data_IF_541966676596
#
_entry.id   IF_541966676596
#
_cell.length_a   1.000
_cell.length_b   1.000
_cell.length_c   1.000
_cell.angle_alpha   90.00
_cell.angle_beta   90.00
_cell.angle_gamma   90.00
#
_symmetry.space_group_name_H-M   'P 1'
#
loop_
_entity.id
_entity.type
_entity.pdbx_description
1 polymer ?
#
# COMPACT_ATOMS: atom_id res chain seq x y z
N UNK A 1 4.52 23.14 56.12
CA UNK A 1 4.30 22.07 55.86
C UNK A 1 3.41 21.23 55.35
N UNK A 2 2.70 21.55 54.50
CA UNK A 2 1.63 20.92 53.42
C UNK A 2 0.79 21.49 52.54
N UNK A 3 1.52 21.10 51.59
CA UNK A 3 1.04 21.83 49.89
C UNK A 3 1.82 21.15 48.80
N UNK A 4 2.72 19.96 48.97
CA UNK A 4 3.21 19.38 47.96
C UNK A 4 2.24 17.98 47.38
N UNK A 5 1.51 17.62 48.13
CA UNK A 5 0.73 16.65 47.79
C UNK A 5 -0.49 16.48 46.75
N UNK A 6 -1.03 17.54 46.01
CA UNK A 6 -2.13 17.18 45.49
C UNK A 6 -2.13 17.14 43.90
N UNK A 7 -0.68 17.52 43.47
CA UNK A 7 -0.74 18.02 41.90
C UNK A 7 0.00 16.55 41.08
N UNK A 8 0.57 15.75 41.83
CA UNK A 8 0.97 14.76 41.56
C UNK A 8 0.02 13.53 41.02
N UNK A 9 -1.13 13.88 41.67
CA UNK A 9 -2.00 12.85 41.84
C UNK A 9 -3.37 13.05 40.14
N UNK A 10 -3.50 14.47 40.08
CA UNK A 10 -3.95 15.35 39.19
C UNK A 10 -3.79 14.89 37.76
N UNK A 11 -1.93 15.04 38.05
CA UNK A 11 -1.61 14.85 36.50
C UNK A 11 -1.61 13.34 35.83
N UNK A 12 -1.22 11.88 36.95
CA UNK A 12 -1.41 10.89 36.53
C UNK A 12 -3.24 10.02 36.08
N UNK A 13 -4.51 11.25 36.67
CA UNK A 13 -5.46 10.67 36.13
C UNK A 13 -5.40 11.41 35.07
N UNK A 14 -5.64 12.83 34.36
CA UNK A 14 -5.28 13.36 33.43
C UNK A 14 -4.86 12.76 32.35
N UNK A 15 -3.80 12.05 32.50
CA UNK A 15 -2.79 11.41 31.48
C UNK A 15 -3.57 9.94 31.39
N UNK A 16 -4.07 9.08 31.75
CA UNK A 16 -4.70 7.68 31.45
C UNK A 16 -5.62 7.94 30.95
N UNK A 17 -6.65 9.06 30.68
CA UNK A 17 -8.03 8.94 30.00
C UNK A 17 -7.62 8.70 28.70
N UNK A 18 -6.73 9.49 27.89
CA UNK A 18 -6.51 9.08 26.86
C UNK A 18 -6.24 7.84 26.32
N UNK A 19 -5.24 6.86 27.39
CA UNK A 19 -5.06 5.79 26.76
C UNK A 19 -5.76 4.63 26.74
N UNK A 20 -7.00 5.06 28.26
CA UNK A 20 -7.61 3.76 27.91
C UNK A 20 -8.68 4.08 26.81
N UNK A 21 -9.03 5.16 26.33
CA UNK A 21 -9.80 5.86 24.80
C UNK A 21 -8.93 4.78 23.96
N UNK A 22 -7.99 4.99 24.05
CA UNK A 22 -6.67 4.20 22.67
C UNK A 22 -6.92 2.90 23.04
N UNK A 23 -6.98 2.13 23.96
CA UNK A 23 -7.08 1.07 24.04
C UNK A 23 -8.41 -0.02 23.67
N UNK A 24 -9.72 1.24 24.31
CA UNK A 24 -11.14 0.83 23.81
C UNK A 24 -11.35 1.00 22.43
N UNK A 25 -10.62 1.54 21.73
CA UNK A 25 -10.92 1.91 20.18
C UNK A 25 -9.83 0.96 19.44
N UNK A 26 -8.49 0.64 19.97
CA UNK A 26 -8.29 -0.64 19.54
C UNK A 26 -8.89 -1.86 19.84
N UNK A 27 -9.66 -2.22 20.75
CA UNK A 27 -10.33 -3.70 21.17
C UNK A 27 -11.92 -3.59 20.48
N UNK A 28 -12.17 -2.27 19.90
CA UNK A 28 -13.78 -1.79 19.51
C UNK A 28 -13.14 -2.40 17.65
N UNK A 29 -12.22 -1.91 17.14
CA UNK A 29 -11.71 -1.99 15.79
C UNK A 29 -10.93 -3.73 15.43
N UNK A 30 -10.57 -4.24 16.01
CA UNK A 30 -10.13 -5.36 16.24
C UNK A 30 -11.56 -6.59 16.59
N UNK A 31 -12.20 -6.27 17.61
CA UNK A 31 -13.48 -6.84 18.13
C UNK A 31 -13.90 -7.13 17.00
N UNK A 32 -14.29 -6.02 16.14
CA UNK A 32 -15.45 -6.09 15.26
C UNK A 32 -14.99 -6.11 13.43
N UNK A 33 -13.61 -6.07 13.52
CA UNK A 33 -13.52 -6.74 12.16
C UNK A 33 -12.87 -8.39 12.50
N UNK A 34 -12.43 -8.58 13.64
CA UNK A 34 -11.67 -9.92 13.60
C UNK A 34 -12.35 -10.82 14.29
N UNK A 35 -13.12 -10.29 15.45
CA UNK A 35 -14.22 -10.94 16.38
C UNK A 35 -15.57 -11.16 15.34
N UNK A 36 -16.01 -10.07 15.10
CA UNK A 36 -17.39 -10.09 14.20
C UNK A 36 -17.30 -10.33 12.57
N UNK A 37 -16.13 -10.02 12.13
CA UNK A 37 -16.13 -10.14 10.55
C UNK A 37 -16.80 -9.03 9.83
N UNK A 38 -16.72 -7.69 10.94
CA UNK A 38 -17.63 -6.31 10.27
C UNK A 38 -16.96 -6.08 8.67
N UNK A 39 -17.47 -5.44 7.69
CA UNK A 39 -16.73 -4.62 7.06
C UNK A 39 -15.62 -3.46 7.84
N UNK A 40 -14.59 -3.18 7.72
CA UNK A 40 -13.67 -2.15 7.71
C UNK A 40 -14.15 -0.84 7.83
N UNK A 41 -14.92 -0.94 6.85
CA UNK A 41 -15.47 0.70 7.21
C UNK A 41 -16.41 1.21 8.47
N UNK A 42 -17.69 0.03 8.41
CA UNK A 42 -18.13 0.25 9.40
C UNK A 42 -17.86 -0.02 10.89
N UNK A 43 -16.43 -0.51 10.75
CA UNK A 43 -15.97 -1.18 11.85
C UNK A 43 -15.09 0.26 12.38
N UNK A 44 -14.55 0.92 11.70
CA UNK A 44 -14.08 2.10 11.50
C UNK A 44 -14.66 3.12 11.86
N UNK A 45 -15.56 3.18 11.18
CA UNK A 45 -16.69 4.40 11.81
C UNK A 45 -17.13 4.93 12.94
N UNK A 46 -17.73 3.24 13.47
CA UNK A 46 -18.56 3.03 14.71
C UNK A 46 -17.05 3.26 15.68
N UNK A 47 -15.72 2.80 15.71
CA UNK A 47 -14.99 3.35 16.66
C UNK A 47 -14.43 4.87 16.19
N UNK A 48 -14.71 5.63 15.58
CA UNK A 48 -14.64 7.18 15.67
C UNK A 48 -15.12 7.55 16.02
N UNK A 49 -16.93 7.10 15.83
CA UNK A 49 -18.03 8.03 16.96
C UNK A 49 -17.62 7.77 18.23
N UNK A 50 -17.61 6.41 18.16
CA UNK A 50 -17.25 6.23 19.87
C UNK A 50 -16.05 6.65 19.99
N UNK A 51 -14.36 7.13 19.87
CA UNK A 51 -13.89 8.34 20.17
C UNK A 51 -14.30 9.68 20.63
N UNK A 52 -15.11 9.89 19.57
CA UNK A 52 -15.56 10.99 19.53
C UNK A 52 -16.45 11.55 20.36
N UNK A 53 -17.29 10.57 20.84
CA UNK A 53 -18.27 10.83 22.29
C UNK A 53 -17.23 10.77 23.22
N UNK A 54 -16.34 9.91 23.32
CA UNK A 54 -14.99 10.02 24.85
C UNK A 54 -14.73 11.53 24.55
N UNK A 55 -14.17 11.92 23.55
CA UNK A 55 -12.97 13.05 23.22
C UNK A 55 -13.43 14.50 24.04
N UNK A 56 -12.84 15.61 24.02
CA UNK A 56 -13.51 16.60 25.06
C UNK A 56 -14.40 17.57 23.40
N UNK A 57 -14.91 18.46 24.05
CA UNK A 57 -15.29 18.78 23.17
C UNK A 57 -17.26 19.00 23.38
N UNK A 58 -17.74 19.81 22.44
CA UNK A 58 -19.15 20.28 22.81
C UNK A 58 -20.11 18.84 22.53
N UNK A 59 -20.79 18.53 23.05
CA UNK A 59 -22.12 18.00 22.34
C UNK A 59 -22.71 17.78 21.34
N UNK A 60 -22.74 19.04 20.79
CA UNK A 60 -23.15 19.02 19.42
C UNK A 60 -22.24 19.12 18.45
N UNK A 61 -20.65 19.13 18.67
CA UNK A 61 -19.92 19.03 17.66
C UNK A 61 -19.55 17.74 17.30
N UNK A 62 -19.79 16.52 18.27
CA UNK A 62 -19.01 15.19 18.33
C UNK A 62 -18.95 14.39 17.00
N UNK A 63 -20.90 14.37 17.11
CA UNK A 63 -20.94 14.17 15.69
C UNK A 63 -20.73 14.66 14.22
N UNK A 64 -20.60 15.99 13.90
CA UNK A 64 -19.96 16.72 12.70
C UNK A 64 -18.81 16.76 12.70
N UNK A 65 -18.02 16.62 13.89
CA UNK A 65 -16.40 16.95 13.57
C UNK A 65 -15.89 15.28 13.05
N UNK A 66 -17.05 14.01 13.24
CA UNK A 66 -17.10 12.90 12.31
C UNK A 66 -16.92 12.98 11.05
N UNK A 67 -17.88 13.54 10.67
CA UNK A 67 -18.55 14.02 9.19
C UNK A 67 -17.25 14.53 8.68
N UNK A 68 -17.12 15.75 9.09
CA UNK A 68 -16.37 16.96 8.85
C UNK A 68 -14.50 15.88 8.56
N UNK A 69 -14.37 15.49 9.01
CA UNK A 69 -13.21 14.41 9.07
C UNK A 69 -12.94 13.23 8.09
N UNK A 70 -14.32 13.03 8.06
CA UNK A 70 -14.47 12.43 6.78
C UNK A 70 -14.38 12.43 5.24
N UNK A 71 -15.03 13.59 5.49
CA UNK A 71 -14.82 14.55 4.13
C UNK A 71 -13.75 15.49 3.62
N UNK A 72 -13.26 15.34 4.51
CA UNK A 72 -11.52 16.00 4.59
C UNK A 72 -10.50 14.74 3.94
N UNK A 73 -10.73 13.49 4.54
CA UNK A 73 -10.05 13.16 3.95
C UNK A 73 -10.35 12.39 2.46
N UNK A 74 -11.36 12.17 2.72
CA UNK A 74 -12.15 11.63 1.25
C UNK A 74 -11.38 12.74 0.32
N UNK A 75 -11.56 13.67 0.55
CA UNK A 75 -11.20 15.01 -0.38
C UNK A 75 -9.78 14.75 -0.62
N UNK A 76 -8.72 14.68 -0.10
CA UNK A 76 -7.60 14.57 0.08
C UNK A 76 -6.93 13.15 -0.69
N UNK A 77 -7.37 12.40 -1.45
CA UNK A 77 -7.26 11.14 -1.99
C UNK A 77 -8.16 10.61 -2.68
N UNK A 78 -9.57 10.99 -2.95
CA UNK A 78 -9.81 10.51 -3.76
C UNK A 78 -10.00 10.39 -5.00
N UNK A 79 -9.31 11.71 -5.61
CA UNK A 79 -9.22 11.59 -6.92
C UNK A 79 -7.97 10.58 -7.34
N UNK A 80 -6.83 10.67 -6.47
CA UNK A 80 -5.96 10.13 -6.69
C UNK A 80 -5.94 8.31 -6.76
N UNK A 81 -6.75 7.94 -5.56
CA UNK A 81 -6.96 6.49 -5.75
C UNK A 81 -8.41 6.39 -7.05
N UNK A 82 -9.04 7.18 -7.25
CA UNK A 82 -10.00 6.81 -8.65
C UNK A 82 -9.26 6.60 -9.80
N UNK A 83 -8.29 7.49 -10.31
CA UNK A 83 -7.44 7.75 -10.82
C UNK A 83 -6.45 6.91 -11.43
N UNK A 84 -5.53 6.41 -10.09
CA UNK A 84 -4.83 4.94 -10.19
C UNK A 84 -5.88 3.87 -10.40
N UNK A 85 -7.50 3.36 -10.22
CA UNK A 85 -8.07 2.49 -10.69
C UNK A 85 -8.27 2.87 -11.74
N UNK A 86 -8.26 3.61 -12.68
CA UNK A 86 -8.77 4.20 -14.09
C UNK A 86 -7.58 3.67 -15.01
N UNK A 87 -6.20 4.25 -14.08
CA UNK A 87 -5.04 3.65 -14.95
C UNK A 87 -5.12 2.20 -15.03
N UNK A 88 -5.18 1.50 -14.06
CA UNK A 88 -4.97 -0.04 -13.78
C UNK A 88 -5.38 -0.76 -14.67
N UNK A 89 -7.18 -0.29 -14.89
CA UNK A 89 -7.86 -1.17 -15.38
C UNK A 89 -7.41 -1.00 -16.99
N UNK A 90 -7.60 0.35 -17.70
CA UNK A 90 -7.49 1.21 -18.64
C UNK A 90 -6.00 0.45 -19.21
N UNK A 91 -4.55 0.66 -18.57
CA UNK A 91 -3.74 -0.51 -18.84
C UNK A 91 -3.85 -1.71 -19.32
N UNK A 92 -4.46 -2.62 -18.58
CA UNK A 92 -4.83 -4.12 -19.14
C UNK A 92 -5.60 -3.84 -20.26
N UNK A 93 -7.04 -3.58 -20.45
CA UNK A 93 -7.59 -3.51 -21.51
C UNK A 93 -6.91 -3.29 -22.65
N UNK A 94 -5.71 -2.32 -22.67
CA UNK A 94 -5.57 -1.51 -24.02
C UNK A 94 -4.46 -2.81 -24.24
N UNK A 95 -3.79 -3.65 -23.38
CA UNK A 95 -2.47 -4.45 -23.86
C UNK A 95 -1.27 -3.55 -23.47
N UNK A 96 -0.93 -2.68 -23.24
CA UNK A 96 0.09 -1.92 -22.39
C UNK A 96 0.88 -2.91 -21.22
N UNK A 97 0.27 -3.20 -20.64
CA UNK A 97 0.52 -4.11 -19.56
C UNK A 97 1.41 -4.78 -20.31
N UNK A 98 0.35 -6.38 -21.29
CA UNK A 98 1.17 -7.03 -21.72
C UNK A 98 2.36 -6.55 -22.70
N UNK A 99 2.60 -5.59 -22.90
CA UNK A 99 3.76 -5.10 -23.68
C UNK A 99 5.05 -4.71 -23.01
N UNK A 100 4.85 -4.03 -21.81
CA UNK A 100 5.72 -4.39 -20.94
C UNK A 100 6.86 -5.37 -20.27
N UNK A 101 5.67 -6.27 -19.75
CA UNK A 101 6.37 -7.92 -19.67
C UNK A 101 7.07 -8.32 -20.95
N UNK A 102 6.50 -8.32 -22.13
CA UNK A 102 6.84 -8.48 -23.20
C UNK A 102 8.85 -7.70 -23.58
N UNK A 103 8.59 -6.90 -22.96
CA UNK A 103 9.85 -5.97 -23.33
C UNK A 103 10.77 -6.45 -22.13
N UNK A 104 10.13 -6.44 -20.89
CA UNK A 104 11.26 -6.88 -19.52
C UNK A 104 11.71 -8.76 -20.11
N UNK A 105 10.86 -9.91 -21.15
CA UNK A 105 11.65 -11.14 -21.47
C UNK A 105 12.36 -10.64 -22.21
N UNK A 106 12.26 -9.78 -23.14
CA UNK A 106 12.98 -10.00 -24.30
C UNK A 106 14.25 -9.32 -23.89
N UNK A 107 14.41 -8.29 -22.86
CA UNK A 107 15.43 -7.65 -22.39
C UNK A 107 16.26 -8.80 -22.04
N UNK A 108 15.53 -9.31 -20.65
CA UNK A 108 16.21 -10.06 -19.81
C UNK A 108 16.77 -11.83 -20.21
N UNK A 109 16.04 -11.86 -21.41
CA UNK A 109 15.80 -13.21 -22.13
C UNK A 109 14.96 -14.09 -21.15
N UNK A 110 14.68 -15.48 -22.00
CA UNK A 110 13.88 -16.63 -21.43
C UNK A 110 14.16 -17.62 -20.42
N UNK A 111 15.43 -17.42 -20.86
CA UNK A 111 16.21 -18.40 -19.55
C UNK A 111 16.32 -17.56 -18.07
N UNK A 112 16.35 -16.15 -18.21
CA UNK A 112 16.10 -15.46 -16.71
C UNK A 112 14.28 -15.23 -16.31
N UNK A 113 13.78 -16.20 -16.90
CA UNK A 113 12.22 -15.69 -16.61
C UNK A 113 11.97 -15.40 -15.13
N UNK A 114 12.33 -15.71 -14.05
CA UNK A 114 12.25 -15.50 -13.01
C UNK A 114 12.65 -14.09 -12.49
N UNK A 115 13.93 -13.82 -12.88
CA UNK A 115 14.19 -12.01 -12.79
C UNK A 115 13.64 -11.34 -13.59
N UNK A 116 12.86 -11.45 -14.77
CA UNK A 116 12.08 -11.30 -16.14
C UNK A 116 10.70 -10.49 -15.54
N UNK A 117 9.81 -12.13 -14.57
CA UNK A 117 8.66 -11.92 -13.83
C UNK A 117 8.52 -10.73 -12.94
N UNK A 118 9.62 -11.14 -11.95
CA UNK A 118 9.64 -10.28 -10.91
C UNK A 118 9.69 -8.77 -10.90
N UNK A 119 10.76 -8.73 -11.71
CA UNK A 119 10.71 -6.52 -12.92
C UNK A 119 9.29 -6.25 -13.23
N UNK A 120 8.61 -7.59 -14.18
CA UNK A 120 7.24 -6.75 -14.51
C UNK A 120 6.24 -7.15 -13.29
N UNK A 121 6.12 -7.43 -12.09
CA UNK A 121 5.63 -7.69 -11.25
C UNK A 121 5.64 -6.36 -10.42
N UNK A 122 6.99 -6.08 -10.55
CA UNK A 122 7.40 -4.76 -9.39
C UNK A 122 6.70 -3.80 -10.34
N UNK A 123 7.35 -3.21 -11.64
CA UNK A 123 6.74 -2.27 -12.43
C UNK A 123 5.51 -2.16 -12.43
N UNK A 124 4.62 -3.18 -13.03
CA UNK A 124 3.18 -3.08 -13.43
C UNK A 124 2.27 -3.18 -11.57
N UNK A 125 3.00 -3.37 -10.82
CA UNK A 125 2.34 -3.50 -9.80
C UNK A 125 2.41 -2.15 -8.77
N UNK A 126 2.84 -0.92 -9.62
CA UNK A 126 2.96 0.76 -9.19
C UNK A 126 1.77 0.90 -9.15
N UNK A 127 1.11 1.33 -10.14
CA UNK A 127 -0.27 1.56 -10.55
C UNK A 127 -1.36 0.65 -10.92
N UNK A 128 -1.29 -0.53 -10.32
CA UNK A 128 -1.54 -1.60 -10.40
C UNK A 128 -2.06 -2.27 -9.36
N UNK A 129 -3.20 -3.20 -8.82
CA UNK A 129 -3.46 -3.98 -7.92
C UNK A 129 -2.92 -5.35 -8.56
N UNK A 130 -2.57 -5.87 -6.97
CA UNK A 130 -1.46 -7.13 -7.22
C UNK A 130 -2.40 -8.14 -7.55
N UNK A 131 -3.70 -8.14 -6.97
CA UNK A 131 -4.65 -9.66 -7.76
C UNK A 131 -4.32 -8.73 -9.39
N UNK A 132 -4.66 -8.14 -10.05
CA UNK A 132 -4.90 -7.92 -11.42
C UNK A 132 -3.82 -8.09 -12.34
N UNK A 133 -2.45 -7.88 -11.66
CA UNK A 133 -1.31 -8.03 -12.03
C UNK A 133 -0.67 -9.54 -12.01
N UNK A 134 -1.40 -10.16 -11.06
CA UNK A 134 -1.01 -11.57 -10.89
C UNK A 134 -1.64 -12.56 -11.97
N UNK A 135 -3.04 -12.25 -11.97
CA UNK A 135 -4.15 -12.46 -13.18
C UNK A 135 -3.41 -12.43 -14.41
N UNK A 136 -2.38 -11.33 -14.54
CA UNK A 136 -1.89 -11.28 -16.36
C UNK A 136 -0.73 -12.14 -16.50
N UNK A 137 0.17 -11.64 -15.35
CA UNK A 137 1.79 -12.63 -15.20
C UNK A 137 1.50 -14.20 -15.33
N UNK A 138 0.23 -14.67 -14.57
CA UNK A 138 0.26 -16.37 -14.73
C UNK A 138 0.30 -16.96 -16.03
N UNK A 139 -0.95 -16.34 -16.62
CA UNK A 139 -0.80 -17.30 -18.36
C UNK A 139 0.68 -17.57 -18.80
N UNK A 140 1.80 -16.24 -18.53
CA UNK A 140 3.05 -16.61 -19.28
C UNK A 140 3.96 -17.04 -18.26
N UNK A 141 3.42 -17.27 -17.01
CA UNK A 141 4.37 -18.39 -16.37
C UNK A 141 4.28 -19.31 -16.96
N UNK A 142 2.99 -19.84 -17.24
CA UNK A 142 2.37 -20.98 -17.17
C UNK A 142 3.21 -21.39 -18.79
N UNK A 143 3.04 -20.80 -19.84
CA UNK A 143 3.66 -20.36 -21.01
C UNK A 143 5.29 -20.58 -20.96
N UNK A 144 5.96 -20.53 -20.29
CA UNK A 144 7.42 -20.09 -19.73
C UNK A 144 7.55 -21.48 -19.25
N UNK A 145 6.80 -21.99 -18.59
CA UNK A 145 6.99 -23.98 -18.05
C UNK A 145 7.00 -24.95 -19.13
N UNK A 146 5.59 -24.54 -20.14
CA UNK A 146 4.82 -25.61 -21.21
C UNK A 146 6.42 -25.26 -21.92
N UNK A 147 7.33 -24.12 -22.09
CA UNK A 147 8.47 -24.08 -22.89
C UNK A 147 9.90 -24.77 -22.56
N UNK A 148 10.15 -24.50 -21.14
CA UNK A 148 11.28 -25.32 -20.90
C UNK A 148 10.94 -26.23 -19.80
N UNK A 149 10.17 -26.67 -19.62
CA UNK A 149 9.69 -27.99 -18.49
C UNK A 149 10.25 -27.99 -17.28
N UNK A 150 10.47 -26.66 -16.83
CA UNK A 150 11.14 -26.55 -15.40
C UNK A 150 10.65 -24.94 -14.94
N UNK A 151 10.80 -25.24 -13.54
CA UNK A 151 11.16 -23.59 -13.07
C UNK A 151 9.51 -23.02 -12.67
N UNK A 152 8.01 -24.33 -12.54
CA UNK A 152 7.22 -23.52 -12.52
C UNK A 152 6.85 -22.79 -11.37
N UNK A 153 7.63 -23.56 -10.28
CA UNK A 153 7.23 -22.62 -9.19
C UNK A 153 7.74 -21.05 -8.79
N UNK A 154 9.18 -21.59 -9.41
CA UNK A 154 9.86 -20.56 -9.50
C UNK A 154 9.16 -19.59 -10.39
N UNK A 155 8.32 -19.58 -11.26
CA UNK A 155 7.91 -18.47 -12.02
C UNK A 155 6.80 -17.77 -11.53
N UNK A 156 5.98 -18.33 -10.62
CA UNK A 156 4.80 -18.30 -9.68
C UNK A 156 5.42 -17.09 -8.65
N UNK A 157 6.25 -17.62 -7.70
CA UNK A 157 6.83 -17.11 -6.75
C UNK A 157 7.30 -15.58 -7.07
N UNK A 158 8.05 -15.65 -8.01
CA UNK A 158 8.95 -14.58 -8.72
C UNK A 158 7.66 -13.34 -8.95
N UNK A 159 6.70 -13.84 -9.44
CA UNK A 159 5.64 -12.54 -9.97
C UNK A 159 5.26 -12.05 -8.78
N UNK A 160 4.85 -12.60 -7.54
CA UNK A 160 4.29 -12.64 -6.68
C UNK A 160 5.51 -11.42 -5.31
N UNK A 161 6.75 -11.67 -5.56
CA UNK A 161 7.45 -11.43 -4.95
C UNK A 161 7.54 -9.47 -5.16
N UNK A 162 7.68 -9.64 -6.41
CA UNK A 162 7.88 -8.00 -7.17
C UNK A 162 6.50 -7.51 -7.10
N UNK A 163 5.23 -8.41 -7.14
CA UNK A 163 4.02 -7.36 -7.03
C UNK A 163 3.76 -7.14 -5.80
N UNK A 164 3.81 -8.11 -4.96
CA UNK A 164 3.51 -7.79 -3.73
C UNK A 164 4.39 -6.96 -2.77
N UNK A 165 6.06 -6.47 -3.23
CA UNK A 165 6.76 -5.64 -2.30
C UNK A 165 6.22 -4.34 -3.19
N UNK A 166 5.78 -3.91 -4.05
CA UNK A 166 5.80 -2.60 -4.77
C UNK A 166 4.27 -2.39 -4.25
N UNK A 167 3.14 -3.05 -4.15
CA UNK A 167 1.57 -3.03 -3.68
C UNK A 167 1.66 -2.22 -2.54
N UNK A 168 2.70 -2.75 -1.30
CA UNK A 168 2.61 -2.53 -0.17
C UNK A 168 4.01 -1.41 -0.11
N UNK A 169 4.54 -0.69 -0.54
CA UNK A 169 5.88 0.01 -0.38
C UNK A 169 5.61 1.25 -1.21
N UNK A 170 5.16 1.12 -2.33
CA UNK A 170 5.10 2.12 -3.42
C UNK A 170 3.93 2.91 -3.71
N UNK A 171 3.32 4.38 -3.68
CA UNK A 171 2.42 4.51 -4.08
C UNK A 171 2.59 4.51 -6.09
N UNK A 172 1.41 4.63 -6.32
CA UNK A 172 0.57 5.24 -6.01
C UNK A 172 -1.15 4.01 -5.87
N UNK A 173 -0.28 3.16 -5.32
CA UNK A 173 -1.42 1.82 -4.48
C UNK A 173 -1.80 2.23 -3.72
N UNK A 174 -3.11 2.03 -3.13
CA UNK A 174 -4.13 3.03 -1.87
C UNK A 174 -3.27 2.41 -0.53
N UNK A 175 -2.72 1.46 -0.48
CA UNK A 175 -2.58 1.39 0.66
C UNK A 175 -1.11 2.62 1.69
N UNK A 176 -0.02 2.46 0.55
CA UNK A 176 0.92 3.81 0.59
C UNK A 176 -0.17 4.54 0.57
N UNK A 177 -0.71 5.20 -0.31
CA UNK A 177 -0.98 6.90 0.05
C UNK A 177 -2.07 6.92 0.94
N UNK A 178 -2.42 6.06 1.65
CA UNK A 178 -3.12 6.02 3.10
C UNK A 178 -2.22 6.22 4.26
N UNK A 179 -1.12 5.88 3.72
CA UNK A 179 -0.05 5.73 4.90
C UNK A 179 0.35 7.20 4.88
N UNK A 180 0.73 7.70 3.23
CA UNK A 180 1.26 9.23 2.64
C UNK A 180 0.09 10.28 3.93
N UNK A 181 -1.32 9.89 3.43
CA UNK A 181 -2.41 10.94 4.07
C UNK A 181 -2.29 11.04 5.42
N UNK A 182 -2.55 9.62 6.07
CA UNK A 182 -2.82 10.03 7.81
C UNK A 182 -1.47 10.16 8.19
N UNK A 183 -0.07 9.98 7.98
CA UNK A 183 1.12 10.61 8.44
C UNK A 183 1.71 11.64 8.00
N UNK A 184 0.72 12.01 7.01
CA UNK A 184 1.34 13.48 6.25
C UNK A 184 3.09 13.29 6.31
N UNK A 185 2.96 12.28 5.22
CA UNK A 185 4.24 12.28 4.44
C UNK A 185 4.12 12.88 2.72
N UNK A 186 5.51 13.44 2.76
CA UNK A 186 5.25 14.04 1.02
C UNK A 186 5.24 12.22 0.50
N UNK A 187 4.92 12.91 -0.61
CA UNK A 187 4.44 11.53 -1.70
C UNK A 187 5.37 11.01 -2.28
N UNK A 188 6.01 11.75 -2.80
CA UNK A 188 7.21 11.66 -3.53
C UNK A 188 8.54 11.19 -2.80
N UNK A 189 8.63 11.36 -1.77
CA UNK A 189 9.72 10.79 -1.01
C UNK A 189 9.21 9.43 -0.61
N UNK A 190 7.90 8.97 -0.37
CA UNK A 190 7.51 8.04 0.03
C UNK A 190 7.57 7.17 -1.30
N UNK A 191 7.31 7.49 -2.51
CA UNK A 191 7.79 6.89 -3.66
C UNK A 191 9.24 6.25 -3.71
N UNK A 192 9.92 7.34 -3.65
CA UNK A 192 11.49 7.04 -3.65
C UNK A 192 12.37 6.27 -2.40
N UNK A 193 11.68 6.14 -1.18
CA UNK A 193 11.67 5.36 0.31
C UNK A 193 11.71 3.79 0.09
N UNK A 194 10.04 3.95 -0.45
CA UNK A 194 9.23 2.42 -0.63
C UNK A 194 10.03 1.64 -1.63
N UNK A 195 10.21 2.43 -2.89
CA UNK A 195 10.77 1.33 -3.92
C UNK A 195 12.55 1.12 -3.56
N UNK A 196 13.20 2.07 -2.60
CA UNK A 196 14.31 1.89 -2.21
C UNK A 196 14.07 0.67 -1.50
N UNK A 197 12.82 0.53 -0.31
CA UNK A 197 13.07 -0.67 0.47
C UNK A 197 11.93 -1.98 -0.36
N UNK A 198 11.26 -1.32 -1.29
CA UNK A 198 10.66 -2.69 -2.02
C UNK A 198 11.81 -3.34 -2.98
N UNK A 199 12.80 -3.20 -3.64
CA UNK A 199 13.62 -3.31 -4.63
C UNK A 199 15.09 -4.84 -4.04
N UNK A 200 15.19 -3.88 -2.83
CA UNK A 200 16.05 -5.52 -2.03
C UNK A 200 15.38 -6.42 -1.83
N UNK A 201 13.71 -6.19 -0.95
CA UNK A 201 13.00 -7.40 -0.31
C UNK A 201 12.61 -8.08 -1.73
N UNK A 202 12.17 -7.29 -2.84
CA UNK A 202 11.72 -8.22 -4.21
C UNK A 202 12.98 -9.31 -4.68
N UNK A 203 14.09 -8.91 -4.47
CA UNK A 203 15.35 -9.22 -4.73
C UNK A 203 15.54 -10.48 -3.63
N UNK A 204 15.33 -10.65 -2.28
CA UNK A 204 15.34 -12.02 -1.68
C UNK A 204 14.10 -12.70 -1.66
N UNK A 205 12.78 -12.16 -2.44
CA UNK A 205 11.78 -12.76 -2.50
C UNK A 205 12.25 -13.52 -3.85
N UNK A 206 12.87 -13.33 -4.94
CA UNK A 206 13.13 -13.70 -5.90
C UNK A 206 14.24 -14.99 -5.72
N UNK A 207 15.41 -14.78 -4.91
CA UNK A 207 16.06 -15.71 -4.58
C UNK A 207 15.71 -16.75 -3.70
N UNK A 208 14.42 -16.28 -2.72
CA UNK A 208 13.46 -17.49 -1.81
C UNK A 208 12.71 -18.45 -3.06
N UNK A 209 12.25 -17.85 -4.27
CA UNK A 209 11.67 -18.83 -5.26
C UNK A 209 12.54 -19.76 -6.10
N UNK A 210 13.47 -19.16 -6.19
CA UNK A 210 14.79 -20.21 -7.14
C UNK A 210 15.18 -21.46 -5.53
N UNK A 211 15.52 -20.83 -4.82
CA UNK A 211 15.64 -21.70 -3.36
C UNK A 211 14.46 -22.53 -3.06
N UNK A 212 13.14 -22.20 -2.81
CA UNK A 212 12.25 -23.20 -2.61
C UNK A 212 11.80 -24.33 -4.41
N UNK A 213 11.45 -23.54 -5.42
CA UNK A 213 11.54 -24.41 -6.47
C UNK A 213 12.41 -25.63 -6.34
N UNK A 214 13.64 -25.41 -5.73
CA UNK A 214 14.70 -27.01 -5.81
C UNK A 214 14.05 -27.64 -4.74
N UNK A 215 13.34 -27.04 -3.16
CA UNK A 215 13.11 -27.38 -2.35
C UNK A 215 11.45 -28.69 -2.10
N UNK A 216 11.38 -27.87 -3.41
CA UNK A 216 9.64 -27.86 -3.12
C UNK A 216 9.49 -28.12 -4.83
N UNK A 217 9.48 -28.96 -6.03
CA UNK A 217 9.06 -29.09 -7.39
C UNK A 217 8.01 -29.63 -7.49
N UNK A 218 6.74 -28.40 -7.73
CA UNK A 218 5.67 -28.20 -8.10
C UNK A 218 4.99 -29.07 -9.36
N UNK A 219 4.76 -29.60 -9.94
CA UNK A 219 4.08 -29.48 -11.49
C UNK A 219 3.07 -28.59 -11.99
N UNK A 220 3.06 -27.91 -12.93
CA UNK A 220 1.91 -27.32 -13.42
C UNK A 220 0.38 -28.09 -13.55
N UNK A 221 -0.60 -27.57 -12.64
CA UNK A 221 -1.23 -28.31 -12.69
C UNK A 221 -2.45 -27.66 -13.97
N UNK A 222 -3.40 -28.23 -14.50
CA UNK A 222 -4.43 -27.73 -15.54
C UNK A 222 -5.37 -26.53 -13.93
N UNK A 223 -5.91 -25.25 -14.50
CA UNK A 223 -6.75 -24.65 -14.00
C UNK A 223 -7.61 -24.21 -14.88
N UNK A 224 -8.99 -24.52 -14.90
CA UNK A 224 -10.12 -24.43 -15.46
C UNK A 224 -9.83 -22.56 -15.48
N UNK A 225 -10.28 -22.27 -17.03
CA UNK A 225 -10.28 -20.72 -17.02
C UNK A 225 -8.70 -20.19 -17.54
N UNK A 226 -7.76 -20.76 -16.77
CA UNK A 226 -6.37 -20.23 -17.28
C UNK A 226 -5.90 -20.86 -18.33
N UNK A 227 -5.84 -19.93 -19.18
CA UNK A 227 -5.39 -20.89 -20.69
C UNK A 227 -3.49 -20.71 -20.30
N UNK A 228 -3.42 -21.60 -20.97
CA UNK A 228 -1.47 -21.94 -20.98
C UNK A 228 -0.88 -21.13 -21.85
N UNK A 229 -1.38 -20.86 -22.73
CA UNK A 229 -0.45 -19.57 -23.98
C UNK A 229 -2.10 -19.03 -24.20
N UNK A 230 -1.33 -17.52 -23.62
CA UNK A 230 -2.44 -16.26 -23.70
C UNK A 230 -2.51 -16.04 -25.16
N UNK A 231 -3.86 -16.03 -25.72
CA UNK A 231 -4.04 -15.14 -26.56
C UNK A 231 -3.58 -13.96 -26.99
N UNK A 232 -2.21 -14.20 -28.19
CA UNK A 232 -1.69 -12.91 -28.46
C UNK A 232 -3.14 -11.65 -28.67
N UNK A 233 -2.77 -10.49 -27.96
CA UNK A 233 -3.79 -9.55 -28.38
C UNK A 233 -3.54 -9.11 -29.91
N UNK A 234 -4.49 -9.05 -30.54
CA UNK A 234 -4.28 -8.26 -32.33
C UNK A 234 -3.27 -7.51 -32.62
N UNK A 235 -3.22 -6.68 -31.28
CA UNK A 235 -2.24 -5.27 -31.02
C UNK A 235 -1.92 -4.81 -30.00
N UNK A 236 -0.42 -4.22 -29.93
CA UNK A 236 0.14 -4.31 -28.77
C UNK A 236 0.93 -2.56 -29.00
N UNK A 237 0.28 -1.84 -28.15
CA UNK A 237 1.08 -0.29 -28.34
C UNK A 237 2.60 -0.52 -28.01
N UNK A 238 3.40 0.57 -28.70
CA UNK A 238 4.60 0.87 -28.91
C UNK A 238 4.84 0.97 -27.14
N UNK A 239 5.95 0.46 -26.72
CA UNK A 239 6.87 0.07 -25.45
C UNK A 239 6.72 1.58 -24.65
N UNK A 240 7.51 2.67 -25.30
CA UNK A 240 7.24 4.06 -25.02
C UNK A 240 6.30 5.15 -24.57
N UNK A 241 4.95 4.19 -25.34
CA UNK A 241 3.61 4.76 -24.76
C UNK A 241 3.20 4.02 -23.87
N UNK A 242 3.05 2.46 -23.73
CA UNK A 242 2.75 1.85 -22.91
C UNK A 242 2.85 2.22 -21.26
N UNK A 243 4.31 3.19 -21.39
CA UNK A 243 4.84 3.06 -20.16
C UNK A 243 4.71 4.09 -19.35
N UNK A 244 3.98 5.05 -20.47
CA UNK A 244 3.77 6.79 -20.17
C UNK A 244 2.78 6.31 -18.85
N UNK A 245 1.92 5.90 -18.74
CA UNK A 245 1.05 5.61 -17.42
C UNK A 245 1.54 5.64 -16.36
N UNK A 246 2.62 4.72 -16.26
CA UNK A 246 3.41 4.49 -14.96
C UNK A 246 4.18 5.69 -14.49
N UNK A 247 5.08 5.81 -15.61
CA UNK A 247 6.61 6.71 -15.30
C UNK A 247 5.81 8.42 -15.68
N UNK A 248 4.83 8.52 -15.77
CA UNK A 248 4.40 10.03 -16.08
C UNK A 248 4.13 10.72 -14.71
N UNK A 249 2.94 10.14 -13.90
CA UNK A 249 2.89 10.39 -12.44
C UNK A 249 4.23 10.46 -11.02
N UNK A 250 5.17 9.08 -11.31
CA UNK A 250 5.89 8.88 -10.88
C UNK A 250 7.19 10.03 -11.30
N UNK A 251 7.28 10.26 -12.29
CA UNK A 251 8.55 11.57 -12.57
C UNK A 251 7.74 12.81 -12.53
N UNK A 252 6.80 13.22 -12.67
CA UNK A 252 6.50 14.67 -11.87
C UNK A 252 6.04 14.42 -10.40
N UNK A 253 5.33 13.48 -9.28
CA UNK A 253 5.29 13.75 -7.94
C UNK A 253 6.76 13.76 -7.42
N UNK A 254 7.64 12.12 -7.93
CA UNK A 254 9.61 12.30 -7.21
C UNK A 254 9.76 13.58 -7.67
N UNK A 255 9.90 14.07 -9.20
CA UNK A 255 10.24 15.19 -9.51
C UNK A 255 10.36 16.37 -8.89
N UNK A 256 9.03 16.62 -8.33
CA UNK A 256 8.74 17.66 -8.15
C UNK A 256 9.65 18.26 -6.42
N UNK A 257 9.37 16.57 -5.46
CA UNK A 257 10.23 16.51 -4.49
C UNK A 257 11.34 16.79 -4.52
N UNK A 258 12.22 16.18 -6.05
CA UNK A 258 13.57 16.50 -6.04
C UNK A 258 13.94 17.81 -6.26
N UNK A 259 13.49 18.53 -7.18
CA UNK A 259 13.90 19.62 -8.12
C UNK A 259 13.30 21.07 -7.47
N UNK A 260 11.96 20.67 -6.66
CA UNK A 260 11.49 21.71 -6.08
C UNK A 260 11.94 22.76 -5.17
N UNK A 261 13.10 22.16 -4.19
CA UNK A 261 13.82 22.82 -3.39
C UNK A 261 15.08 23.89 -3.71
N UNK A 262 15.01 23.59 -5.21
CA UNK A 262 16.35 24.21 -6.14
C UNK A 262 15.93 25.18 -6.96
N UNK A 263 14.63 25.36 -6.71
CA UNK A 263 14.04 26.34 -7.66
C UNK A 263 14.48 27.39 -6.84
N UNK A 264 13.93 28.77 -7.75
CA UNK A 264 13.94 29.96 -6.66
C UNK A 264 12.20 29.84 -6.59
N UNK A 265 12.05 30.86 -5.37
CA UNK A 265 10.58 30.36 -4.95
C UNK A 265 9.60 31.37 -6.04
N UNK A 266 8.52 31.34 -5.88
CA UNK A 266 7.58 31.88 -6.93
C UNK A 266 7.92 32.05 -8.55
N UNK A 267 9.35 31.58 -9.06
CA UNK A 267 9.49 31.38 -10.18
C UNK A 267 8.50 30.48 -11.42
N UNK A 268 8.22 30.95 -12.53
CA UNK A 268 7.17 29.95 -13.46
C UNK A 268 7.33 28.68 -12.98
N UNK A 269 8.87 28.32 -13.46
CA UNK A 269 9.37 27.13 -13.55
C UNK A 269 8.87 26.37 -12.03
N UNK A 270 9.02 26.63 -11.20
CA UNK A 270 8.75 26.51 -9.65
C UNK A 270 6.57 26.02 -9.40
N UNK A 271 6.44 26.94 -10.43
CA UNK A 271 5.09 27.26 -10.21
C UNK A 271 4.32 25.94 -11.13
N UNK A 272 5.14 25.88 -11.86
CA UNK A 272 4.20 25.02 -13.25
C UNK A 272 4.78 23.61 -12.48
N UNK A 273 6.37 23.24 -11.94
CA UNK A 273 6.36 22.12 -11.01
C UNK A 273 5.25 21.65 -10.22
N UNK A 274 4.60 22.57 -9.19
CA UNK A 274 4.02 22.59 -7.76
C UNK A 274 2.91 21.95 -9.01
N UNK A 275 2.28 22.71 -9.98
CA UNK A 275 0.63 22.30 -10.52
C UNK A 275 1.01 20.78 -10.76
N UNK A 276 2.10 20.97 -11.84
CA UNK A 276 2.31 18.79 -11.91
C UNK A 276 2.34 18.08 -11.70
N UNK A 277 3.32 18.48 -10.44
CA UNK A 277 3.52 17.48 -9.47
C UNK A 277 2.73 17.36 -7.99
N UNK A 278 1.52 18.15 -7.92
CA UNK A 278 0.67 17.66 -7.40
C UNK A 278 -0.25 15.71 -7.70
N UNK A 279 0.05 15.52 -6.84
CA UNK A 279 -0.65 13.96 -6.85
C UNK A 279 -1.88 13.84 -7.75
N UNK A 280 -2.94 14.45 -7.15
CA UNK A 280 -4.39 14.75 -8.16
C UNK A 280 -3.72 15.25 -9.93
N UNK A 281 -3.11 16.09 -10.11
CA UNK A 281 -3.00 16.43 -10.92
C UNK A 281 -2.18 15.61 -12.01
N UNK A 282 -1.11 14.81 -11.45
CA UNK A 282 -0.03 13.84 -11.91
C UNK A 282 -0.65 12.63 -12.68
N UNK A 283 -1.74 12.14 -11.74
CA UNK A 283 -2.65 10.81 -11.45
C UNK A 283 -3.84 11.40 -12.70
N UNK A 284 -4.54 12.60 -12.87
CA UNK A 284 -5.25 13.03 -14.06
C UNK A 284 -4.80 12.70 -15.29
N UNK A 285 -3.60 13.16 -15.59
CA UNK A 285 -2.56 13.30 -16.97
C UNK A 285 -2.33 11.66 -17.21
N UNK A 286 -1.76 11.02 -16.00
CA UNK A 286 -1.57 9.60 -16.44
C UNK A 286 -2.92 8.75 -16.68
N UNK A 287 -3.96 8.65 -16.59
CA UNK A 287 -5.78 8.52 -16.34
C UNK A 287 -5.98 8.99 -17.85
N UNK A 288 -5.27 10.40 -18.47
CA UNK A 288 -5.93 10.73 -19.38
C UNK A 288 -5.43 9.92 -20.61
N UNK A 289 -4.06 10.01 -20.34
CA UNK A 289 -2.86 9.00 -21.09
C UNK A 289 -3.58 7.62 -21.36
N UNK A 290 -3.93 7.24 -20.17
CA UNK A 290 -3.77 5.22 -20.29
C UNK A 290 -5.60 5.51 -21.12
N UNK A 291 -6.30 6.52 -20.62
CA UNK A 291 -7.48 6.16 -21.45
C UNK A 291 -7.35 6.45 -22.93
N UNK A 292 -6.62 7.40 -23.17
CA UNK A 292 -6.77 7.60 -25.00
C UNK A 292 -5.60 6.60 -25.62
N UNK A 293 -4.85 5.67 -24.98
CA UNK A 293 -4.22 5.04 -25.42
C UNK A 293 -5.13 3.86 -25.56
N UNK A 294 -5.91 3.57 -24.41
CA UNK A 294 -7.08 2.60 -24.69
C UNK A 294 -8.13 2.68 -25.96
N UNK A 295 -8.65 3.66 -26.03
CA UNK A 295 -9.19 4.19 -27.28
C UNK A 295 -8.68 4.18 -28.66
N UNK A 296 -7.07 4.40 -28.55
CA UNK A 296 -6.39 4.36 -29.83
C UNK A 296 -6.29 3.06 -30.05
N UNK A 297 -5.88 2.13 -29.43
CA UNK A 297 -5.79 0.59 -29.74
C UNK A 297 -7.02 0.10 -30.16
N UNK A 298 -7.76 -0.04 -29.61
CA UNK A 298 -9.22 -0.73 -28.71
C UNK A 298 -10.09 -0.13 -29.61
N UNK A 299 -10.42 1.50 -29.60
CA UNK A 299 -11.29 1.88 -30.49
C UNK A 299 -12.70 1.46 -30.20
N UNK A 300 -12.98 1.42 -28.54
CA UNK A 300 -14.44 0.94 -28.07
C UNK A 300 -15.60 2.18 -28.33
N UNK A 301 -16.87 1.30 -28.50
CA UNK A 301 -18.10 2.11 -28.31
C UNK A 301 -18.14 3.05 -27.62
N UNK A 302 -18.44 3.93 -27.39
CA UNK A 302 -18.49 4.83 -26.24
C UNK A 302 -19.45 4.39 -24.96
N UNK A 303 -20.41 3.05 -25.41
CA UNK A 303 -20.85 2.16 -24.18
C UNK A 303 -19.82 1.25 -23.33
N UNK A 304 -18.88 0.74 -23.92
CA UNK A 304 -18.15 -0.03 -23.60
C UNK A 304 -16.97 0.61 -22.82
N UNK A 305 -16.47 1.51 -23.18
CA UNK A 305 -15.57 2.34 -22.64
C UNK A 305 -16.22 3.11 -21.14
N UNK A 306 -17.83 3.38 -21.36
CA UNK A 306 -18.71 4.02 -20.01
C UNK A 306 -18.23 2.98 -18.83
N UNK A 307 -18.95 1.60 -19.31
CA UNK A 307 -19.24 0.32 -18.58
C UNK A 307 -17.35 0.25 -18.24
N UNK A 308 -16.48 0.24 -18.81
CA UNK A 308 -14.99 -0.04 -18.13
C UNK A 308 -14.84 1.34 -17.17
N UNK A 309 -14.99 2.33 -17.32
CA UNK A 309 -14.73 3.25 -16.47
C UNK A 309 -15.53 3.17 -15.28
N UNK A 310 -16.85 2.58 -15.70
CA UNK A 310 -17.57 3.15 -14.53
C UNK A 310 -17.22 1.89 -13.67
N UNK A 311 -16.52 0.62 -14.16
CA UNK A 311 -16.01 -0.81 -13.33
C UNK A 311 -14.97 -0.59 -12.15
N UNK A 312 -14.27 0.35 -13.16
CA UNK A 312 -12.76 0.94 -12.70
C UNK A 312 -13.38 2.31 -11.19
N UNK A 313 -14.00 2.67 -11.28
CA UNK A 313 -14.52 3.57 -10.55
C UNK A 313 -15.32 2.87 -9.12
N UNK A 314 -15.95 1.86 -9.81
CA UNK A 314 -16.39 0.93 -8.52
C UNK A 314 -16.35 0.57 -7.36
N UNK A 315 -14.37 -0.06 -8.43
CA UNK A 315 -13.56 -0.84 -7.67
C UNK A 315 -12.51 0.23 -6.91
N UNK A 316 -12.37 1.30 -7.18
CA UNK A 316 -11.60 2.65 -6.32
C UNK A 316 -12.91 3.52 -5.53
N UNK A 317 -14.38 3.17 -5.69
CA UNK A 317 -15.04 3.71 -4.30
C UNK A 317 -14.79 3.26 -3.40
N UNK A 318 -14.61 1.80 -2.92
CA UNK A 318 -14.85 0.94 -1.74
C UNK A 318 -13.46 1.24 -1.01
N UNK A 319 -12.51 1.81 -2.04
CA UNK A 319 -10.89 1.83 -1.19
C UNK A 319 -11.08 3.13 -0.49
N UNK A 320 -11.69 4.00 -1.45
CA UNK A 320 -12.27 5.63 -0.69
C UNK A 320 -12.60 5.71 0.57
N UNK A 321 -13.86 4.39 0.50
CA UNK A 321 -14.71 5.00 2.03
C UNK A 321 -14.14 4.80 2.81
N UNK A 322 -13.44 3.20 2.90
CA UNK A 322 -12.74 2.67 4.02
C UNK A 322 -11.41 3.27 4.19
N UNK A 323 -10.73 4.08 2.95
CA UNK A 323 -9.63 4.98 3.79
C UNK A 323 -9.91 6.20 4.43
N UNK A 324 -11.42 7.32 4.01
CA UNK A 324 -12.06 7.94 4.68
C UNK A 324 -12.57 7.48 6.03
N UNK A 325 -13.02 6.69 6.02
CA UNK A 325 -13.07 5.84 7.59
C UNK A 325 -11.88 5.72 8.76
N UNK A 326 -10.69 5.17 7.84
CA UNK A 326 -9.22 5.25 8.68
C UNK A 326 -8.86 6.42 8.82
N UNK A 327 -8.70 7.61 8.28
CA UNK A 327 -8.39 8.95 8.47
C UNK A 327 -9.34 9.87 9.44
N UNK A 328 -10.80 9.84 9.29
CA UNK A 328 -11.79 10.01 10.28
C UNK A 328 -11.26 9.39 12.09
N UNK A 329 -11.52 8.05 11.69
CA UNK A 329 -10.82 7.37 13.22
C UNK A 329 -9.75 8.03 13.63
N UNK A 330 -8.77 7.82 12.94
CA UNK A 330 -7.29 9.02 13.03
C UNK A 330 -7.18 10.10 13.20
N UNK A 331 -8.12 10.73 13.37
CA UNK A 331 -8.43 12.23 13.53
C UNK A 331 -9.15 12.26 14.67
N UNK A 332 -10.17 11.55 15.31
CA UNK A 332 -10.97 11.56 16.80
C UNK A 332 -9.94 10.77 17.56
N UNK A 333 -8.91 10.13 17.23
CA UNK A 333 -8.09 9.69 18.07
C UNK A 333 -6.94 11.09 18.44
N UNK A 334 -6.89 11.64 17.27
CA UNK A 334 -5.98 13.24 17.35
C UNK A 334 -7.23 13.97 18.92
N UNK A 335 -8.26 14.09 18.44
CA UNK A 335 -9.15 15.12 19.09
C UNK A 335 -9.17 14.60 20.48
N UNK A 336 -8.51 12.89 21.21
CA UNK A 336 -8.78 12.49 22.22
C UNK A 336 -7.77 12.52 23.08
N UNK A 337 -6.59 13.47 22.18
CA UNK A 337 -5.32 14.14 23.25
C UNK A 337 -4.32 13.15 23.41
N UNK A 338 -4.67 11.91 22.09
CA UNK A 338 -4.12 10.45 22.33
C UNK A 338 -2.07 11.12 22.75
N UNK A 339 -1.67 11.88 21.54
CA UNK A 339 -0.72 11.85 21.03
C UNK A 339 0.42 12.72 22.45
N UNK A 340 -0.23 13.95 23.11
CA UNK A 340 0.53 14.03 24.11
C UNK A 340 0.50 13.34 25.57
N UNK A 341 -0.42 12.17 25.10
CA UNK A 341 -0.17 11.34 26.66
C UNK A 341 0.73 10.23 26.24
N UNK A 342 1.35 9.89 25.18
CA UNK A 342 2.03 9.00 24.60
C UNK A 342 3.52 9.50 24.95
N UNK A 343 3.34 10.92 24.22
CA UNK A 343 4.30 11.79 24.25
C UNK A 343 5.16 11.65 26.23
N UNK A 344 4.39 11.59 26.88
CA UNK A 344 4.98 12.38 28.13
C UNK A 344 5.12 10.80 28.88
N UNK A 345 5.20 9.67 28.55
CA UNK A 345 5.75 8.03 28.32
C UNK A 345 6.78 8.08 27.96
N UNK A 346 6.42 8.79 27.04
CA UNK A 346 8.16 8.24 26.44
C UNK A 346 9.37 9.76 27.08
N UNK A 347 8.91 10.72 27.75
CA UNK A 347 9.68 11.70 28.17
C UNK A 347 11.07 11.54 28.21
N UNK A 348 12.32 10.82 27.99
CA UNK A 348 13.69 10.50 28.06
C UNK A 348 14.07 10.37 26.42
N UNK A 349 13.85 10.02 25.76
CA UNK A 349 14.71 10.40 24.46
C UNK A 349 14.38 10.27 23.32
N UNK A 350 14.10 10.98 22.17
CA UNK A 350 13.19 10.96 20.96
C UNK A 350 13.65 10.02 20.21
N UNK A 351 14.75 9.71 20.36
CA UNK A 351 15.27 8.66 19.09
C UNK A 351 15.08 6.55 19.62
N UNK A 352 14.82 6.82 21.38
CA UNK A 352 14.18 5.54 21.48
C UNK A 352 12.79 5.51 21.42
N UNK A 353 11.99 6.45 21.37
CA UNK A 353 10.97 6.70 21.25
C UNK A 353 10.55 6.20 19.74
N UNK A 354 11.23 6.79 18.81
CA UNK A 354 11.18 6.55 17.64
C UNK A 354 11.27 5.56 16.98
N UNK A 355 12.49 4.60 17.31
CA UNK A 355 12.23 2.97 16.87
C UNK A 355 11.43 2.08 17.86
N UNK A 356 10.88 2.71 18.73
CA UNK A 356 9.58 2.06 19.22
C UNK A 356 8.12 2.21 18.68
N UNK A 357 8.53 3.17 18.29
CA UNK A 357 6.82 3.76 17.37
C UNK A 357 7.17 2.97 15.63
N UNK A 358 8.53 2.70 15.38
CA UNK A 358 8.58 1.90 14.39
C UNK A 358 8.55 0.52 14.21
N UNK A 359 8.64 0.31 15.09
CA UNK A 359 8.44 -1.11 15.47
C UNK A 359 6.99 -1.82 16.10
N UNK A 360 6.75 -0.95 17.09
CA UNK A 360 5.00 -0.73 16.85
C UNK A 360 4.23 -0.89 15.43
N UNK A 361 4.52 -0.15 14.65
CA UNK A 361 4.25 0.44 13.39
C UNK A 361 3.80 -0.73 12.83
N UNK A 362 5.40 -1.67 12.81
CA UNK A 362 5.22 -3.18 11.83
C UNK A 362 4.77 -4.49 12.65
N UNK A 363 4.61 -4.24 13.92
CA UNK A 363 4.18 -5.21 14.59
C UNK A 363 2.06 -4.99 14.50
N UNK A 364 2.04 -3.72 14.42
CA UNK A 364 0.77 -3.65 14.67
C UNK A 364 -0.13 -3.84 13.54
N UNK A 365 0.65 -3.24 12.25
CA UNK A 365 0.41 -3.86 10.63
C UNK A 365 0.43 -5.07 10.39
N UNK A 366 1.19 -6.41 10.90
CA UNK A 366 1.77 -7.32 11.02
C UNK A 366 0.29 -8.10 11.69
N UNK A 367 -0.04 -7.89 13.03
CA UNK A 367 -1.19 -8.60 13.73
C UNK A 367 -2.75 -8.13 12.95
N UNK A 368 -2.88 -7.17 12.59
CA UNK A 368 -4.07 -6.58 11.72
C UNK A 368 -3.97 -7.43 10.61
N UNK A 369 -2.70 -7.54 9.88
CA UNK A 369 -2.91 -8.47 8.33
C UNK A 369 -3.48 -9.95 9.03
N UNK A 370 -2.58 -10.49 9.52
CA UNK A 370 -2.24 -11.91 10.63
C UNK A 370 -4.23 -12.22 10.61
N UNK A 371 -4.69 -11.05 11.24
CA UNK A 371 -6.51 -11.27 11.50
C UNK A 371 -7.42 -10.70 10.85
N UNK A 372 -7.20 -10.24 10.15
CA UNK A 372 -8.22 -10.17 8.80
C UNK A 372 -7.95 -10.30 7.33
N UNK A 373 -6.41 -10.38 7.40
CA UNK A 373 -6.67 -10.95 5.62
C UNK A 373 -5.96 -9.79 4.94
N UNK A 374 -6.19 -8.60 4.88
CA UNK A 374 -6.53 -7.20 3.90
C UNK A 374 -4.82 -6.51 4.30
N UNK A 375 -3.94 -6.43 3.97
CA UNK A 375 -2.71 -5.46 3.56
C UNK A 375 -3.25 -4.28 3.54
N UNK A 376 -4.07 -3.83 2.43
CA UNK A 376 -4.68 -2.36 2.75
C UNK A 376 -5.34 -1.71 4.11
N UNK A 377 -6.08 -2.68 4.28
CA UNK A 377 -7.26 -2.20 5.37
C UNK A 377 -5.85 -2.43 6.66
N UNK A 378 -4.94 -3.41 6.73
CA UNK A 378 -3.74 -3.39 8.18
C UNK A 378 -3.26 -1.94 7.78
N UNK A 379 -2.82 -1.15 6.90
CA UNK A 379 -1.85 -0.05 6.27
C UNK A 379 -2.85 0.57 7.03
N UNK A 380 -4.36 0.97 6.53
CA UNK A 380 -5.20 2.09 6.92
C UNK A 380 -5.38 2.60 8.46
N UNK A 381 -6.00 1.37 9.19
CA UNK A 381 -6.02 1.18 9.99
C UNK A 381 -4.14 0.89 11.28
N UNK A 382 -3.54 0.80 11.20
CA UNK A 382 -2.60 1.32 11.78
C UNK A 382 -1.49 2.40 11.48
N UNK A 383 -1.89 3.17 10.00
CA UNK A 383 -1.40 4.48 9.63
C UNK A 383 -2.10 5.81 10.49
N UNK A 384 -3.50 5.24 10.81
CA UNK A 384 -4.37 6.20 11.57
C UNK A 384 -4.39 5.79 13.09
N UNK A 385 -4.05 5.05 13.47
CA UNK A 385 -3.69 4.42 14.91
C UNK A 385 -2.25 5.63 15.34
N UNK A 386 -1.18 5.40 14.18
CA UNK A 386 0.06 5.42 14.81
C UNK A 386 -0.32 7.04 14.63
N UNK A 387 -0.50 7.70 13.76
CA UNK A 387 -0.94 9.45 13.35
C UNK A 387 -0.82 10.04 14.87
N UNK A 388 -2.46 9.41 15.51
CA UNK A 388 -2.52 10.19 17.03
C UNK A 388 -1.33 9.64 17.55
N UNK A 389 -0.49 8.80 17.54
CA UNK A 389 0.54 8.51 18.67
C UNK A 389 2.20 9.09 18.24
N UNK A 390 2.33 9.81 17.58
CA UNK A 390 3.52 10.60 17.36
C UNK A 390 3.92 10.99 18.06
N UNK A 391 4.93 11.62 18.72
CA UNK A 391 5.11 12.65 20.17
C UNK A 391 5.53 13.91 19.52
N UNK A 392 5.14 14.69 20.18
CA UNK A 392 5.50 16.17 19.57
C UNK A 392 6.80 16.49 19.24
N UNK A 393 7.88 16.08 19.89
CA UNK A 393 9.67 16.10 19.55
C UNK A 393 9.79 14.99 18.27
N UNK A 394 8.49 14.80 17.93
CA UNK A 394 9.09 14.20 16.54
C UNK A 394 9.61 12.84 16.59
N UNK A 395 10.27 12.16 15.37
CA UNK A 395 10.82 10.27 15.68
C UNK A 395 12.36 10.20 16.01
N UNK A 396 13.03 11.59 15.45
CA UNK A 396 14.38 11.49 15.50
C UNK A 396 14.94 11.10 14.15
N UNK A 397 13.78 10.99 13.36
CA UNK A 397 14.16 10.46 11.60
C UNK A 397 13.08 10.61 11.27
N UNK A 398 12.91 11.07 9.68
CA UNK A 398 11.71 10.92 9.19
C UNK A 398 10.61 10.06 8.97
N UNK A 399 9.40 10.64 9.30
CA UNK A 399 7.87 9.96 9.16
C UNK A 399 8.01 9.14 8.46
N UNK A 400 8.50 9.17 7.29
CA UNK A 400 8.44 7.62 6.18
C UNK A 400 8.94 6.58 6.22
N UNK A 401 9.88 6.44 7.45
CA UNK A 401 10.18 5.38 7.85
C UNK A 401 9.24 4.60 8.57
N UNK A 402 8.21 5.21 9.27
CA UNK A 402 7.28 4.81 10.05
C UNK A 402 6.16 4.11 8.84
N UNK A 403 5.89 5.21 7.84
CA UNK A 403 5.18 4.80 7.07
C UNK A 403 5.50 3.24 6.14
N UNK A 404 7.09 3.21 5.48
CA UNK A 404 7.40 2.05 5.19
C UNK A 404 7.35 1.05 6.29
N UNK A 405 7.21 1.00 7.48
CA UNK A 405 7.14 -0.01 8.34
C UNK A 405 6.23 -0.62 8.37
N UNK A 406 5.35 0.54 8.34
CA UNK A 406 3.67 -0.37 8.48
C UNK A 406 3.40 -0.78 7.00
N UNK A 407 3.94 -0.47 5.64
CA UNK A 407 3.96 -1.39 4.92
C UNK A 407 4.32 -2.72 4.83
N UNK A 408 5.42 -2.67 5.08
CA UNK A 408 6.53 -3.71 5.45
C UNK A 408 5.90 -4.69 6.36
N UNK A 409 5.42 -4.55 7.78
CA UNK A 409 4.69 -5.23 8.71
C UNK A 409 3.24 -5.43 8.13
N UNK A 410 2.36 -4.75 7.04
CA UNK A 410 0.71 -4.94 6.65
C UNK A 410 1.57 -6.46 5.30
N UNK A 411 2.74 -6.78 5.20
CA UNK A 411 2.78 -8.11 4.20
C UNK A 411 2.75 -9.78 4.90
N UNK A 412 3.49 -9.33 6.19
CA UNK A 412 3.80 -10.32 7.21
C UNK A 412 2.14 -10.93 7.69
N UNK A 413 1.81 -12.16 8.22
CA UNK A 413 0.93 -12.53 8.53
C UNK A 413 -0.08 -12.91 7.40
N UNK A 414 -0.09 -13.24 6.51
CA UNK A 414 -0.91 -13.86 5.16
C UNK A 414 -0.91 -15.11 5.40
N UNK A 415 -2.58 -15.54 4.95
CA UNK A 415 -2.87 -16.81 5.00
C UNK A 415 -3.85 -16.97 4.29
N UNK A 416 -5.06 -18.14 5.02
CA UNK A 416 -6.45 -18.74 4.09
C UNK A 416 -7.65 -17.33 4.53
N UNK A 417 -6.96 -16.24 5.31
CA UNK A 417 -7.94 -15.45 5.41
C UNK A 417 -7.82 -14.12 4.48
N UNK A 418 -7.13 -14.38 4.17
CA UNK A 418 -6.81 -13.36 2.74
C UNK A 418 -7.45 -13.64 1.45
N UNK A 419 -7.67 -13.16 0.55
CA UNK A 419 -8.00 -12.86 -0.84
C UNK A 419 -6.66 -13.26 -1.64
N UNK A 420 -5.86 -12.56 -1.82
CA UNK A 420 -4.46 -12.74 -2.44
C UNK A 420 -3.90 -14.18 -2.05
N UNK A 421 -3.95 -14.91 -0.66
CA UNK A 421 -3.86 -16.30 -0.62
C UNK A 421 -4.44 -17.31 -1.45
N UNK A 422 -6.01 -17.28 -1.51
CA UNK A 422 -6.49 -17.82 -2.13
C UNK A 422 -6.23 -17.20 -4.11
N UNK A 423 -6.14 -16.06 -4.38
CA UNK A 423 -6.19 -16.13 -5.91
C UNK A 423 -4.46 -16.63 -6.55
N UNK A 424 -3.39 -16.59 -5.58
CA UNK A 424 -2.21 -17.07 -5.66
C UNK A 424 -2.89 -18.23 -5.76
N UNK A 425 -3.22 -18.92 -5.15
CA UNK A 425 -3.68 -20.50 -5.10
C UNK A 425 -3.88 -21.10 -6.40
N UNK A 426 -4.98 -20.41 -6.39
CA UNK A 426 -6.61 -20.83 -7.54
C UNK A 426 -5.63 -20.80 -8.97
N UNK A 427 -5.35 -19.51 -8.92
CA UNK A 427 -4.45 -19.32 -10.43
C UNK A 427 -3.51 -19.63 -10.58
N UNK A 428 -2.45 -20.55 -9.65
CA UNK A 428 -1.38 -21.57 -10.15
C UNK A 428 -1.54 -22.51 -9.72
N UNK A 429 -2.61 -23.55 -9.50
CA UNK A 429 -3.01 -24.45 -9.17
C UNK A 429 -2.34 -25.17 -8.10
N UNK A 430 -2.19 -24.42 -6.82
CA UNK A 430 -1.34 -24.82 -6.06
C UNK A 430 -2.55 -25.57 -5.08
N UNK A 431 -1.95 -26.62 -4.11
CA UNK A 431 -2.60 -26.61 -2.80
C UNK A 431 -2.09 -25.59 -1.49
N UNK A 432 -3.03 -25.87 -0.50
CA UNK A 432 -3.27 -24.65 0.53
C UNK A 432 -2.19 -24.92 1.06
N UNK A 433 -1.34 -25.98 1.48
CA UNK A 433 -0.02 -25.95 1.96
C UNK A 433 0.91 -25.84 0.88
N UNK A 434 1.16 -25.73 -0.34
CA UNK A 434 1.94 -25.46 -1.00
C UNK A 434 2.25 -23.86 -1.18
N UNK A 435 0.54 -23.34 -1.21
CA UNK A 435 0.64 -21.88 -0.74
C UNK A 435 1.16 -21.79 0.25
N UNK A 436 0.81 -21.96 1.56
CA UNK A 436 1.37 -21.49 2.85
C UNK A 436 2.66 -21.51 2.60
N UNK A 437 3.63 -22.57 2.47
CA UNK A 437 4.87 -22.53 1.98
C UNK A 437 5.51 -21.59 1.09
N UNK A 438 5.00 -21.33 0.09
CA UNK A 438 5.18 -20.62 -1.30
C UNK A 438 5.08 -18.58 -0.70
N UNK A 439 3.41 -18.89 -1.23
CA UNK A 439 2.99 -17.14 -0.54
C UNK A 439 3.06 -16.68 0.61
N UNK A 440 2.63 -17.13 1.61
CA UNK A 440 2.72 -17.08 2.78
C UNK A 440 4.12 -16.79 4.01
N UNK A 441 5.29 -17.49 3.05
CA UNK A 441 6.54 -17.67 3.84
C UNK A 441 7.25 -16.28 2.84
N UNK A 442 6.50 -16.31 1.63
CA UNK A 442 7.53 -15.19 0.92
C UNK A 442 6.63 -13.30 1.04
N UNK A 443 5.52 -13.70 1.75
CA UNK A 443 5.10 -12.40 2.29
C UNK A 443 5.73 -11.86 3.93
N UNK A 444 6.26 -13.38 4.59
CA UNK A 444 7.11 -12.94 5.76
C UNK A 444 8.39 -12.57 5.03
N UNK A 445 9.42 -13.07 4.18
CA UNK A 445 10.36 -12.25 4.05
C UNK A 445 10.13 -11.28 3.12
N UNK A 446 9.31 -10.91 2.38
CA UNK A 446 9.26 -9.18 2.46
C UNK A 446 9.33 -8.40 2.98
N UNK A 447 8.20 -9.02 4.26
CA UNK A 447 7.75 -7.61 5.44
C UNK A 447 9.18 -8.00 6.18
N UNK A 448 9.85 -8.87 6.21
CA UNK A 448 10.82 -9.01 7.40
C UNK A 448 11.92 -8.11 6.53
N UNK A 449 12.05 -8.38 5.43
CA UNK A 449 13.53 -7.52 4.56
C UNK A 449 13.11 -6.27 4.48
N UNK A 450 11.73 -6.00 4.26
CA UNK A 450 11.24 -4.33 4.25
C UNK A 450 11.51 -3.72 5.45
N UNK A 451 10.97 -4.29 6.61
CA UNK A 451 11.23 -3.76 8.28
C UNK A 451 12.75 -3.63 8.26
N UNK A 452 13.17 -4.29 8.06
CA UNK A 452 14.88 -4.29 8.35
C UNK A 452 15.95 -3.54 7.43
N UNK A 453 15.31 -3.37 6.17
CA UNK A 453 15.83 -2.23 5.49
C UNK A 453 15.39 -1.17 5.83
N UNK A 454 14.58 -0.63 6.32
CA UNK A 454 13.77 0.66 6.95
C UNK A 454 14.58 0.99 7.94
N UNK A 455 14.83 -0.30 9.04
CA UNK A 455 15.50 -0.36 10.05
C UNK A 455 16.51 0.59 9.90
N UNK A 456 17.41 0.01 9.12
CA UNK A 456 18.63 0.54 8.48
C UNK A 456 18.61 1.87 7.96
N UNK A 457 17.94 2.17 7.48
CA UNK A 457 17.61 3.40 6.60
C UNK A 457 17.37 4.44 7.74
N UNK A 458 17.03 4.43 8.71
CA UNK A 458 16.86 5.18 10.01
C UNK A 458 18.29 5.59 10.46
N UNK A 459 18.93 4.95 10.23
CA UNK A 459 20.65 5.16 11.03
C UNK A 459 21.74 5.71 9.95
N UNK A 460 21.37 5.36 8.37
CA UNK A 460 22.26 5.91 7.30
C UNK A 460 21.49 6.87 6.67
N UNK A 461 20.59 7.32 6.43
CA UNK A 461 19.54 8.36 5.79
C UNK A 461 18.55 8.49 6.81
N UNK A 462 18.76 9.19 7.93
CA UNK A 462 17.63 9.69 8.82
C UNK A 462 16.55 10.87 8.20
N UNK A 463 16.88 11.54 7.28
CA UNK A 463 16.22 12.75 6.36
C UNK A 463 15.48 13.92 7.33
N UNK A 464 15.94 13.95 8.36
CA UNK A 464 15.53 15.01 9.90
C UNK A 464 15.65 16.14 9.32
#
# INVERSE_FOLDING_TARGET
>A
MAAAGGSAGLRGEGEMIPILILLLAILIVVGLIVGLRINAFVALIIAAITVSLLAPGDWGEKIVRVAQAFGSTAGSIGIVIAMAAVIGVTMMASGAADRIVQAFIGLLGRERGGPALTTSGFVLSIPVFFDTVFYLLIPLARSMFTQTGKDYLKYVVAIAAGAAATHALVPPTPGPLVIAANLSIDLGLLILIGALVALPASTLGLLYAGWLNRKMPVPMRDVPGVKSDPEPLPQLPGLGVAVIPIVLPVVLIAGKTIFLPLLEAESFIANTATILGDPNMALILAAIASVTLYIHIRRPSRTCLGELLEQSLMSGGLIILITAAGGTFGAMLQAADIGPAISNLFAGSAQSSGLVMLLLGFCMASLLKFAQGSSTVAMITASAMLAAMIPAGGLGFNVVYLGTAIGSGSLVGSWMNDSGFWIYAKMSGLTEVETLKSWSALLVILGVTGGLITLVLTFLLPLA
#
